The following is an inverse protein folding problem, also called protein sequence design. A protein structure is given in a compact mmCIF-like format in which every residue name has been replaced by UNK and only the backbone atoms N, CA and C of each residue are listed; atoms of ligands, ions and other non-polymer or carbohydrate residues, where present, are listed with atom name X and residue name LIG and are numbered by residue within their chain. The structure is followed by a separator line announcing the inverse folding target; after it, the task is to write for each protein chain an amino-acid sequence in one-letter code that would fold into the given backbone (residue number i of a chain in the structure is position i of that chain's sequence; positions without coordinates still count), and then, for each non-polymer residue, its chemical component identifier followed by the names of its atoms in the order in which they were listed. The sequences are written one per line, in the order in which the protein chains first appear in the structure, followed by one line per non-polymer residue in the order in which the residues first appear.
data_IF_043179770827
#
_entry.id   IF_043179770827
#
_cell.length_a   1.000
_cell.length_b   1.000
_cell.length_c   1.000
_cell.angle_alpha   90.00
_cell.angle_beta   90.00
_cell.angle_gamma   90.00
#
_symmetry.space_group_name_H-M   'P 1'
#
loop_
_entity.id
_entity.type
_entity.pdbx_description
1 polymer ?
#
# COMPACT_ATOMS: atom_id res chain seq x y z
N UNK A 1 15.56 -2.49 -6.48
CA UNK A 1 14.22 -2.35 -5.49
C UNK A 1 14.05 -3.03 -4.44
N UNK A 2 14.21 -4.61 -5.08
CA UNK A 2 13.68 -5.92 -4.35
C UNK A 2 14.28 -5.83 -2.86
N UNK A 3 15.34 -4.83 -2.74
CA UNK A 3 15.88 -5.12 -1.52
C UNK A 3 15.12 -3.84 -0.60
N UNK A 4 14.74 -2.99 -0.91
CA UNK A 4 13.24 -2.47 -0.25
C UNK A 4 12.43 -3.30 0.47
N UNK A 5 11.62 -3.88 -0.97
CA UNK A 5 10.17 -4.50 -0.50
C UNK A 5 10.89 -6.10 0.65
N UNK A 6 12.12 -5.93 0.88
CA UNK A 6 12.41 -7.40 2.05
C UNK A 6 13.12 -6.39 3.43
N UNK A 7 13.02 -5.17 3.43
CA UNK A 7 13.46 -4.75 4.42
C UNK A 7 12.31 -5.09 6.09
N UNK A 8 12.90 -4.69 6.99
CA UNK A 8 12.17 -4.21 8.21
C UNK A 8 11.23 -3.18 8.48
N UNK A 9 11.76 -2.00 7.88
CA UNK A 9 10.94 -0.78 7.68
C UNK A 9 9.95 -0.98 6.69
N UNK A 10 9.59 -1.48 5.66
CA UNK A 10 8.60 -1.76 4.86
C UNK A 10 7.54 -2.96 5.18
N UNK A 11 8.38 -3.48 5.55
CA UNK A 11 7.37 -5.18 6.36
C UNK A 11 6.33 -4.12 7.61
N UNK A 12 6.83 -3.30 8.30
CA UNK A 12 6.45 -2.83 9.21
C UNK A 12 5.71 -1.64 8.91
N UNK A 13 5.66 -0.96 7.84
CA UNK A 13 5.17 0.31 7.12
C UNK A 13 4.00 -0.07 6.40
N UNK A 14 4.04 -1.48 5.77
CA UNK A 14 3.17 -2.38 5.08
C UNK A 14 1.79 -2.69 6.11
N UNK A 15 2.21 -3.30 7.11
CA UNK A 15 1.28 -3.87 7.91
C UNK A 15 0.64 -2.50 8.94
N UNK A 16 1.17 -1.68 8.92
CA UNK A 16 0.89 -0.08 9.64
C UNK A 16 -0.16 0.20 8.51
N UNK A 17 -0.18 0.20 7.47
CA UNK A 17 -0.83 0.55 6.40
C UNK A 17 -2.26 -0.03 5.81
N UNK A 18 -1.76 -1.49 6.35
CA UNK A 18 -3.30 -2.33 5.93
C UNK A 18 -4.20 -2.04 7.33
N UNK A 19 -3.63 -2.03 8.47
CA UNK A 19 -4.20 -1.84 9.41
C UNK A 19 -4.86 -0.61 9.52
N UNK A 20 -4.57 0.42 8.84
CA UNK A 20 -5.32 1.90 8.65
C UNK A 20 -6.52 1.33 7.64
N UNK A 21 -6.13 0.73 6.85
CA UNK A 21 -7.15 0.50 6.20
C UNK A 21 -8.09 -0.52 6.71
N UNK A 22 -8.48 -1.40 7.52
CA UNK A 22 -8.57 -2.20 7.74
C UNK A 22 -8.96 -3.61 6.93
N UNK A 23 -7.78 -3.64 6.26
CA UNK A 23 -7.48 -4.48 5.35
C UNK A 23 -8.56 -4.27 4.39
N UNK A 24 -9.20 -3.24 4.04
CA UNK A 24 -9.84 -2.67 2.65
C UNK A 24 -9.41 -2.91 1.32
N UNK A 25 -9.57 -2.62 0.51
CA UNK A 25 -9.13 -2.40 -0.62
C UNK A 25 -9.58 -0.85 -0.69
N UNK A 26 -8.81 0.11 -0.42
CA UNK A 26 -9.47 1.39 -0.53
C UNK A 26 -9.76 2.19 -1.91
N UNK A 27 -9.66 1.29 -3.20
CA UNK A 27 -10.52 1.54 -4.76
C UNK A 27 -11.59 0.59 -4.55
N UNK A 28 -11.82 -0.07 -4.40
CA UNK A 28 -13.47 -0.81 -3.67
C UNK A 28 -14.19 -0.05 -3.08
N UNK A 29 -13.57 0.15 -1.94
CA UNK A 29 -14.49 1.14 -0.95
C UNK A 29 -15.06 2.66 -1.62
N UNK A 30 -14.11 3.30 -2.21
CA UNK A 30 -14.56 4.39 -3.09
C UNK A 30 -15.77 3.73 -3.95
N UNK A 31 -15.48 2.93 -4.46
CA UNK A 31 -16.31 2.62 -5.69
C UNK A 31 -17.80 1.94 -4.78
N UNK A 32 -17.98 2.09 -3.57
CA UNK A 32 -19.08 1.65 -2.65
C UNK A 32 -19.22 0.21 -2.56
N UNK A 33 -18.02 -0.40 -3.06
CA UNK A 33 -17.85 -2.38 -3.16
C UNK A 33 -17.01 -2.44 -1.77
N UNK A 34 -17.02 -3.93 -1.15
CA UNK A 34 -15.93 -4.44 -1.02
C UNK A 34 -15.10 -5.25 -1.65
N UNK A 35 -14.06 -5.44 -0.96
CA UNK A 35 -12.52 -6.28 -1.04
C UNK A 35 -11.36 -6.48 -0.29
N UNK A 36 -10.80 -7.14 0.19
CA UNK A 36 -9.93 -7.57 1.44
C UNK A 36 -8.57 -6.99 0.17
N UNK A 37 -7.90 -6.29 1.22
CA UNK A 37 -6.38 -5.76 0.64
C UNK A 37 -5.67 -6.95 1.27
N UNK A 38 -4.61 -7.13 -0.19
CA UNK A 38 -3.80 -8.20 -0.20
C UNK A 38 -1.82 -7.45 -0.15
N UNK A 39 -2.38 -6.45 -0.85
CA UNK A 39 -0.87 -5.31 -0.82
C UNK A 39 -1.15 -3.89 -0.26
N UNK A 40 0.31 -3.33 -0.60
CA UNK A 40 -0.40 -1.95 -0.29
C UNK A 40 0.79 -1.32 -1.68
N UNK A 41 0.05 -0.65 -2.45
CA UNK A 41 0.82 0.15 -3.64
C UNK A 41 1.01 1.60 -3.05
N UNK A 42 2.19 2.22 -3.92
CA UNK A 42 3.12 2.91 -3.80
C UNK A 42 2.14 4.27 -5.14
N UNK A 43 1.42 4.89 -5.13
CA UNK A 43 0.42 6.22 -5.48
C UNK A 43 1.73 6.93 -6.69
N UNK A 44 2.72 7.21 -6.15
CA UNK A 44 3.88 8.06 -7.06
C UNK A 44 5.09 6.42 -6.86
N UNK A 45 5.56 6.05 -7.79
CA UNK A 45 6.31 5.19 -8.27
C UNK A 45 7.88 5.36 -7.16
N UNK A 46 7.99 4.29 -6.47
CA UNK A 46 8.79 3.95 -5.77
C UNK A 46 10.56 4.46 -6.55
N UNK A 47 10.55 4.28 -7.84
CA UNK A 47 11.80 4.34 -8.80
C UNK A 47 11.69 5.91 -8.86
N UNK A 48 10.86 6.50 -8.86
CA UNK A 48 11.17 8.22 -8.99
C UNK A 48 11.19 8.84 -8.05
N UNK A 49 10.16 8.77 -6.87
CA UNK A 49 10.06 8.98 -5.37
C UNK A 49 10.57 8.11 -4.33
N UNK A 50 11.31 7.84 -4.28
CA UNK A 50 12.35 6.97 -3.16
C UNK A 50 12.44 7.50 -1.62
N UNK A 51 12.11 8.81 -2.35
CA UNK A 51 11.87 9.92 -0.72
C UNK A 51 10.64 9.50 -0.12
N UNK A 52 9.38 9.19 -0.63
CA UNK A 52 7.65 8.69 -0.40
C UNK A 52 7.85 7.55 -0.13
N UNK A 53 8.74 6.56 -0.03
CA UNK A 53 8.55 4.87 0.53
C UNK A 53 8.22 4.62 0.92
N UNK A 54 7.85 5.75 2.57
CA UNK A 54 7.21 5.21 3.51
C UNK A 54 6.40 6.41 3.79
N UNK A 55 6.06 7.09 3.37
CA UNK A 55 5.22 8.23 3.33
C UNK A 55 3.69 7.71 3.18
N UNK A 56 2.96 8.16 4.71
CA UNK A 56 1.42 7.69 4.55
C UNK A 56 0.64 7.64 3.30
N UNK A 57 0.52 8.73 2.58
CA UNK A 57 -0.15 9.49 1.96
C UNK A 57 0.12 9.18 0.56
N UNK A 58 1.24 8.53 0.14
CA UNK A 58 1.86 8.11 -1.07
C UNK A 58 1.37 6.39 -1.34
N UNK A 59 0.95 5.64 -0.28
CA UNK A 59 0.55 4.13 0.24
C UNK A 59 -0.79 4.17 0.47
N UNK A 60 -1.37 2.84 -0.29
CA UNK A 60 -2.98 2.68 -0.55
C UNK A 60 -3.37 1.00 -0.49
N UNK A 61 -3.81 0.45 0.30
CA UNK A 61 -4.02 -0.76 0.29
C UNK A 61 -5.56 -0.90 -0.83
N UNK A 62 -4.94 -2.19 -1.55
CA UNK A 62 -5.38 -2.65 -2.66
C UNK A 62 -5.54 -4.39 -2.62
N UNK A 63 -6.62 -4.61 -3.30
CA UNK A 63 -6.79 -5.86 -3.50
C UNK A 63 -6.27 -6.39 -4.90
N UNK A 64 -5.30 -7.60 -4.91
CA UNK A 64 -5.17 -7.91 -6.31
C UNK A 64 -5.77 -7.82 -7.69
N UNK A 65 -6.82 -7.26 -7.64
CA UNK A 65 -7.73 -6.72 -9.02
C UNK A 65 -7.39 -5.61 -9.25
N UNK A 66 -7.70 -4.87 -8.18
CA UNK A 66 -7.15 -3.06 -8.26
C UNK A 66 -5.64 -2.75 -8.22
N UNK A 67 -4.45 -3.69 -7.76
CA UNK A 67 -3.25 -3.32 -8.07
C UNK A 67 -2.45 -3.54 -9.60
#
# INVERSE_FOLDING_TARGET
MKRFYKSKEWKRKRKEILRRDNYECQRCKREGGFSKATTVHHIKHLDKHPELALVDSNLESLCGVCH
#
